data_IF_218581085011
#
_entry.id   IF_218581085011
#
_cell.length_a   1.000
_cell.length_b   1.000
_cell.length_c   1.000
_cell.angle_alpha   90.00
_cell.angle_beta   90.00
_cell.angle_gamma   90.00
#
_symmetry.space_group_name_H-M   'P 1'
#
loop_
_entity.id
_entity.type
_entity.pdbx_description
1 polymer ?
#
# COMPACT_ATOMS: atom_id res chain seq x y z
N UNK A 1 -20.79 -12.10 -47.77
CA UNK A 1 -20.44 -10.81 -47.25
C UNK A 1 -19.95 -10.94 -45.63
N UNK A 2 -21.16 -12.05 -44.85
CA UNK A 2 -20.70 -12.10 -43.49
C UNK A 2 -19.12 -13.04 -42.79
N UNK A 3 -19.05 -14.22 -43.76
CA UNK A 3 -17.26 -14.58 -43.56
C UNK A 3 -16.16 -13.24 -43.75
N UNK A 4 -16.40 -12.35 -44.52
CA UNK A 4 -15.47 -11.27 -44.42
C UNK A 4 -15.38 -10.54 -43.38
N UNK A 5 -16.92 -10.21 -42.69
CA UNK A 5 -16.95 -9.20 -41.52
C UNK A 5 -15.98 -9.94 -39.95
N UNK A 6 -16.54 -11.73 -40.15
CA UNK A 6 -16.38 -12.26 -39.27
C UNK A 6 -15.11 -12.46 -38.67
N UNK A 7 -14.00 -12.43 -40.04
CA UNK A 7 -12.47 -12.47 -40.85
C UNK A 7 -12.32 -10.89 -39.97
N UNK A 8 -12.61 -9.74 -40.18
CA UNK A 8 -12.14 -8.52 -39.80
C UNK A 8 -12.28 -8.20 -38.30
N UNK A 9 -13.70 -9.01 -37.56
CA UNK A 9 -13.52 -8.69 -36.21
C UNK A 9 -12.54 -9.83 -35.67
N UNK A 10 -12.43 -10.87 -36.16
CA UNK A 10 -11.08 -12.05 -35.43
C UNK A 10 -9.73 -11.15 -35.30
N UNK A 11 -9.60 -10.86 -36.06
CA UNK A 11 -8.10 -9.97 -36.73
C UNK A 11 -8.20 -9.27 -35.50
N UNK A 12 -9.27 -8.09 -35.75
CA UNK A 12 -9.41 -7.42 -34.36
C UNK A 12 -8.81 -7.61 -32.91
N UNK A 13 -9.98 -8.17 -32.53
CA UNK A 13 -9.44 -8.80 -31.17
C UNK A 13 -8.03 -9.67 -31.39
N UNK A 14 -7.76 -9.75 -31.97
CA UNK A 14 -6.44 -10.70 -31.51
C UNK A 14 -5.28 -9.88 -31.57
N UNK A 15 -5.20 -8.64 -32.54
CA UNK A 15 -4.49 -7.48 -32.18
C UNK A 15 -4.17 -6.88 -31.08
N UNK A 16 -6.04 -6.37 -30.35
CA UNK A 16 -6.26 -5.81 -29.52
C UNK A 16 -5.67 -6.31 -28.37
N UNK A 17 -5.90 -8.03 -28.36
CA UNK A 17 -5.02 -8.79 -27.15
C UNK A 17 -3.83 -8.51 -27.64
N UNK A 18 -3.03 -8.81 -28.30
CA UNK A 18 -1.60 -8.37 -28.54
C UNK A 18 -0.89 -7.56 -27.48
N UNK A 19 -1.53 -6.17 -27.58
CA UNK A 19 -1.43 -4.97 -26.61
C UNK A 19 -1.76 -5.40 -25.55
N UNK A 20 -1.43 -5.95 -24.45
CA UNK A 20 -1.88 -6.18 -23.61
C UNK A 20 -0.69 -6.86 -23.09
N UNK A 21 0.91 -6.81 -23.13
CA UNK A 21 1.89 -6.93 -22.82
C UNK A 21 2.22 -6.60 -21.57
N UNK A 22 1.40 -5.69 -20.71
CA UNK A 22 1.76 -4.76 -19.95
C UNK A 22 1.96 -5.78 -18.66
N UNK A 23 3.14 -6.32 -18.08
CA UNK A 23 2.81 -7.23 -16.95
C UNK A 23 2.54 -6.19 -15.84
N UNK A 24 1.54 -6.73 -14.90
CA UNK A 24 0.71 -6.34 -13.58
C UNK A 24 2.00 -6.00 -12.81
N UNK A 25 2.08 -4.35 -12.10
CA UNK A 25 2.58 -4.07 -11.40
C UNK A 25 3.23 -4.89 -9.90
N UNK A 26 4.00 -5.43 -9.98
CA UNK A 26 4.72 -6.31 -9.10
C UNK A 26 4.18 -6.37 -7.82
N UNK A 27 3.37 -5.06 -7.35
CA UNK A 27 3.27 -4.64 -5.39
C UNK A 27 1.82 -5.31 -5.66
N UNK A 28 1.21 -5.40 -6.93
CA UNK A 28 -0.28 -5.66 -6.55
C UNK A 28 -0.57 -7.13 -6.90
N UNK A 29 0.19 -8.12 -7.55
CA UNK A 29 0.24 -9.44 -7.35
C UNK A 29 0.97 -10.68 -7.02
N UNK A 30 0.96 -11.67 -6.06
CA UNK A 30 1.36 -12.38 -6.20
C UNK A 30 2.63 -13.28 -7.70
N UNK A 31 3.82 -13.55 -7.61
CA UNK A 31 4.19 -14.56 -8.37
C UNK A 31 5.07 -15.85 -7.97
N UNK A 32 5.03 -16.51 -8.56
CA UNK A 32 5.71 -18.38 -8.25
C UNK A 32 7.15 -18.05 -8.37
N UNK A 33 7.62 -17.05 -9.55
CA UNK A 33 9.31 -16.90 -9.89
C UNK A 33 9.62 -15.64 -8.79
N UNK A 34 10.89 -15.43 -8.61
CA UNK A 34 11.31 -13.90 -8.29
C UNK A 34 11.18 -13.08 -9.63
N UNK A 35 10.59 -12.08 -9.95
CA UNK A 35 11.10 -10.85 -10.71
C UNK A 35 12.10 -11.09 -10.60
N UNK A 36 12.49 -10.96 -12.80
CA UNK A 36 14.11 -10.37 -13.06
C UNK A 36 14.60 -9.04 -12.44
N UNK A 37 15.58 -8.43 -12.48
CA UNK A 37 15.82 -7.53 -12.36
C UNK A 37 15.11 -6.09 -12.55
N UNK A 38 14.41 -5.25 -11.85
CA UNK A 38 13.50 -4.83 -12.24
C UNK A 38 13.56 -3.66 -13.44
N UNK A 39 12.40 -3.31 -14.49
CA UNK A 39 12.77 -2.23 -15.07
C UNK A 39 12.30 -1.55 -14.19
N UNK A 40 13.28 0.06 -15.03
CA UNK A 40 12.84 1.12 -14.07
C UNK A 40 11.51 1.30 -13.95
N UNK A 41 11.18 1.71 -12.76
CA UNK A 41 9.59 1.71 -12.17
C UNK A 41 9.42 3.21 -12.69
N UNK A 42 8.12 3.39 -13.62
CA UNK A 42 7.75 4.58 -13.88
C UNK A 42 7.31 5.24 -12.69
N UNK A 43 8.28 6.77 -12.72
CA UNK A 43 7.62 7.31 -11.63
C UNK A 43 5.87 7.19 -11.41
N UNK A 44 5.93 7.21 -10.15
CA UNK A 44 4.38 6.98 -9.38
C UNK A 44 3.81 8.38 -9.97
N UNK A 45 2.89 8.89 -10.48
CA UNK A 45 2.07 9.72 -10.57
C UNK A 45 1.50 10.31 -9.06
N UNK A 46 2.47 11.10 -8.01
CA UNK A 46 2.00 11.85 -7.12
C UNK A 46 3.47 11.56 -6.13
N UNK A 47 4.67 10.56 -6.44
CA UNK A 47 5.82 10.86 -6.08
C UNK A 47 5.95 12.46 -6.27
N UNK A 48 5.68 13.54 -5.37
CA UNK A 48 6.23 14.66 -4.78
C UNK A 48 7.78 14.79 -5.15
N UNK A 49 8.44 14.68 -6.57
CA UNK A 49 9.53 15.10 -6.74
C UNK A 49 9.46 17.06 -6.30
N UNK A 50 10.06 16.84 -4.95
CA UNK A 50 10.18 18.27 -4.25
C UNK A 50 11.22 18.05 -3.16
N UNK A 51 12.25 18.50 -2.87
CA UNK A 51 13.52 18.35 -2.11
C UNK A 51 12.60 18.34 -0.72
N UNK A 52 12.68 17.54 0.11
CA UNK A 52 12.19 17.65 1.61
C UNK A 52 12.33 19.06 2.25
N UNK A 53 11.30 19.75 1.89
CA UNK A 53 11.19 21.36 2.98
C UNK A 53 11.63 20.53 4.35
N UNK A 54 12.34 21.57 4.35
CA UNK A 54 13.17 21.69 6.38
C UNK A 54 11.70 21.28 7.09
N UNK A 55 12.09 20.34 7.80
CA UNK A 55 10.94 18.97 8.48
C UNK A 55 10.36 20.47 9.61
N UNK A 56 9.13 20.76 9.51
CA UNK A 56 8.31 21.54 10.31
C UNK A 56 8.46 21.07 11.57
N UNK A 57 8.72 21.92 12.49
CA UNK A 57 8.59 20.88 13.96
C UNK A 57 7.50 20.48 14.30
N UNK A 58 7.25 19.20 14.64
CA UNK A 58 6.60 17.92 14.46
C UNK A 58 5.43 18.45 15.70
N UNK A 59 4.00 18.00 14.70
CA UNK A 59 2.84 18.53 15.08
C UNK A 59 2.59 18.09 16.49
N UNK A 60 2.34 18.63 17.60
CA UNK A 60 2.45 17.68 18.96
C UNK A 60 0.89 17.86 19.30
N UNK A 61 0.09 18.35 18.22
CA UNK A 61 -0.97 18.39 18.58
C UNK A 61 -2.11 16.99 19.15
N UNK A 62 -2.45 16.65 20.33
CA UNK A 62 -3.15 15.87 20.89
C UNK A 62 -4.50 15.32 20.50
N UNK A 63 -4.73 14.18 19.65
CA UNK A 63 -5.92 13.98 18.63
C UNK A 63 -6.60 12.79 20.06
N UNK A 64 -8.33 12.75 19.71
CA UNK A 64 -8.55 12.02 20.98
C UNK A 64 -10.05 11.72 20.19
N UNK A 65 -10.51 10.26 20.40
CA UNK A 65 -11.43 9.88 19.85
C UNK A 65 -12.53 9.79 20.72
N UNK A 66 -13.93 10.09 20.49
CA UNK A 66 -15.08 9.36 20.84
C UNK A 66 -15.09 8.08 22.06
N UNK A 67 -15.09 7.95 23.44
CA UNK A 67 -15.02 6.56 23.83
C UNK A 67 -13.40 6.46 23.72
N UNK A 68 -12.68 6.15 23.13
CA UNK A 68 -11.47 6.04 23.83
C UNK A 68 -10.44 7.16 25.31
N UNK A 69 -9.87 6.18 26.22
CA UNK A 69 -9.12 6.96 27.10
C UNK A 69 -8.14 7.51 26.65
N UNK A 70 -7.74 7.29 25.45
CA UNK A 70 -6.21 7.97 25.07
C UNK A 70 -6.51 8.71 24.04
N UNK A 71 -5.09 9.48 23.81
CA UNK A 71 -4.92 10.49 22.90
C UNK A 71 -3.32 10.32 21.91
N UNK A 72 -3.74 10.53 20.79
CA UNK A 72 -2.42 10.60 20.14
C UNK A 72 -1.96 11.95 18.84
N UNK A 73 -0.71 11.89 18.82
CA UNK A 73 -0.50 13.05 17.73
C UNK A 73 -0.76 12.50 16.36
N UNK A 74 -0.89 12.87 15.58
CA UNK A 74 -0.53 12.75 13.93
C UNK A 74 0.49 11.50 14.07
N UNK A 75 1.72 11.89 14.14
CA UNK A 75 3.21 11.00 14.41
C UNK A 75 3.27 9.61 15.29
N UNK A 76 2.41 9.52 16.23
CA UNK A 76 1.60 8.18 16.50
C UNK A 76 0.68 7.33 15.82
N UNK A 77 -0.61 8.28 15.62
CA UNK A 77 -1.25 7.59 14.67
C UNK A 77 -0.43 6.95 13.24
N UNK A 78 0.26 7.48 12.76
CA UNK A 78 1.18 6.97 11.29
C UNK A 78 2.12 6.27 11.76
N UNK A 79 2.56 5.83 12.92
CA UNK A 79 3.77 4.69 13.13
C UNK A 79 3.75 3.46 12.63
N UNK A 80 4.43 3.40 11.40
CA UNK A 80 4.34 2.32 11.26
C UNK A 80 4.75 0.87 11.95
N UNK A 81 5.35 1.20 12.89
CA UNK A 81 5.76 -0.12 13.60
C UNK A 81 5.32 0.12 15.53
N UNK A 82 4.25 1.03 15.40
CA UNK A 82 3.58 1.05 16.75
C UNK A 82 2.18 1.93 16.53
N UNK A 83 1.55 2.12 16.12
CA UNK A 83 0.18 2.85 15.45
C UNK A 83 -0.91 2.95 16.25
N UNK A 84 -1.24 3.82 16.46
CA UNK A 84 -2.56 4.25 17.54
C UNK A 84 -3.57 3.34 17.75
N UNK A 85 -3.84 1.89 18.96
CA UNK A 85 -4.07 1.35 19.11
C UNK A 85 -5.21 2.30 20.19
N UNK A 86 -6.19 2.50 19.61
CA UNK A 86 -7.38 3.60 20.59
C UNK A 86 -8.16 2.89 21.36
N UNK A 87 -8.26 1.29 21.44
CA UNK A 87 -9.41 0.89 22.07
C UNK A 87 -8.86 -0.50 22.88
N UNK A 88 -7.54 -0.65 23.67
CA UNK A 88 -6.95 -1.79 23.76
C UNK A 88 -7.62 -2.90 24.70
N UNK A 89 -8.88 -2.46 25.30
CA UNK A 89 -9.93 -3.30 26.41
C UNK A 89 -10.81 -4.11 25.30
N UNK A 90 -10.70 -3.90 23.50
CA UNK A 90 -11.45 -4.28 23.02
C UNK A 90 -11.15 -5.73 22.48
N UNK A 91 -9.79 -5.52 22.30
CA UNK A 91 -8.90 -6.99 21.69
C UNK A 91 -8.74 -7.53 22.69
N UNK A 92 -8.08 -8.93 22.38
CA UNK A 92 -6.74 -10.17 23.57
C UNK A 92 -5.86 -9.02 23.48
N UNK A 93 -4.54 -9.07 24.09
CA UNK A 93 -3.14 -8.93 24.01
C UNK A 93 -2.71 -9.11 22.43
N UNK A 94 -2.11 -7.90 21.67
CA UNK A 94 -1.62 -8.15 20.36
C UNK A 94 -0.24 -8.90 20.48
N UNK A 95 -0.30 -9.90 19.49
CA UNK A 95 1.19 -10.30 19.35
C UNK A 95 1.85 -8.77 19.10
N UNK A 96 3.19 -9.55 19.10
CA UNK A 96 4.34 -8.45 19.16
C UNK A 96 4.33 -7.96 17.17
N UNK A 97 4.48 -9.21 16.84
CA UNK A 97 4.26 -8.96 15.00
C UNK A 97 3.09 -7.96 14.57
N UNK A 98 2.06 -7.81 15.07
CA UNK A 98 1.10 -7.62 14.88
C UNK A 98 1.24 -5.87 15.02
N UNK A 99 1.51 -5.79 16.92
CA UNK A 99 1.45 -4.56 16.68
C UNK A 99 2.67 -3.82 16.20
N UNK A 100 3.82 -4.38 16.44
CA UNK A 100 5.31 -3.17 16.11
C UNK A 100 5.82 -3.77 14.64
N UNK A 101 5.09 -4.58 13.81
CA UNK A 101 5.99 -5.42 13.23
C UNK A 101 7.41 -5.95 13.32
N UNK A 102 8.25 -6.05 12.17
CA UNK A 102 10.12 -6.40 12.29
C UNK A 102 11.06 -5.10 11.67
N UNK A 103 11.09 -3.54 12.54
CA UNK A 103 11.85 -2.99 11.90
C UNK A 103 12.90 -3.67 10.88
N UNK A 104 13.57 -3.98 11.82
CA UNK A 104 15.45 -4.83 11.01
C UNK A 104 14.78 -5.20 9.44
N UNK A 105 13.40 -6.17 9.69
CA UNK A 105 13.14 -6.54 8.06
C UNK A 105 11.97 -5.72 7.53
N UNK A 106 12.05 -4.83 7.67
CA UNK A 106 11.33 -3.52 7.07
C UNK A 106 9.54 -4.19 7.13
N UNK A 107 9.31 -5.20 7.70
CA UNK A 107 7.79 -5.64 7.90
C UNK A 107 7.25 -4.71 8.87
N UNK A 108 6.27 -3.82 8.64
CA UNK A 108 5.26 -2.84 9.25
C UNK A 108 4.31 -3.24 9.76
N UNK A 109 3.70 -3.30 11.10
CA UNK A 109 2.64 -3.12 12.00
C UNK A 109 1.67 -3.78 10.91
N UNK A 110 0.94 -5.11 11.30
CA UNK A 110 -0.02 -5.62 10.66
C UNK A 110 -1.12 -4.26 10.95
N UNK A 111 -0.83 -4.31 12.56
CA UNK A 111 -2.44 -3.33 13.01
C UNK A 111 -2.44 -1.70 11.90
N UNK A 112 -1.70 -1.28 11.19
CA UNK A 112 -1.65 -0.38 10.87
C UNK A 112 -2.36 0.15 9.99
N UNK A 113 -3.01 -0.92 9.24
CA UNK A 113 -3.53 -1.42 8.09
C UNK A 113 -4.82 -2.44 8.71
N UNK A 114 -4.56 -3.48 9.73
CA UNK A 114 -5.47 -4.35 9.83
C UNK A 114 -5.94 -3.72 11.48
N UNK A 115 -6.49 -2.62 11.84
CA UNK A 115 -7.04 -2.93 13.07
C UNK A 115 -7.40 -3.48 14.38
N UNK A 116 -7.04 -3.40 15.48
CA UNK A 116 -7.22 -5.19 16.61
C UNK A 116 -8.76 -5.03 16.49
#
# INVERSE_FOLDING_TARGET
MTLALAFVIAAGVLAAQQQSTAVPPPWAYGFDAPPGPPAAAPAAPGARGGGAPAAAAPDTTQHKLAGSTLSFTVTQIRDGYGPADWFPGDHPAMPDIVAHGKRDQQVIACSLCHYP
#
